data_IF_021275541457
#
_entry.id   IF_021275541457
#
_cell.length_a   1.000
_cell.length_b   1.000
_cell.length_c   1.000
_cell.angle_alpha   90.00
_cell.angle_beta   90.00
_cell.angle_gamma   90.00
#
_symmetry.space_group_name_H-M   'P 1'
#
loop_
_entity.id
_entity.type
_entity.pdbx_description
1 polymer ?
#
# COMPACT_ATOMS: atom_id res chain seq x y z
N UNK A 1 -17.69 6.45 2.82
CA UNK A 1 -18.87 6.14 2.68
C UNK A 1 -19.60 7.26 2.85
N UNK A 2 -21.16 7.12 2.49
CA UNK A 2 -22.07 8.36 2.26
C UNK A 2 -22.36 8.70 3.71
N UNK A 3 -23.18 10.14 3.53
CA UNK A 3 -23.57 10.79 4.99
C UNK A 3 -24.61 10.37 4.93
N UNK A 4 -25.46 9.93 3.95
CA UNK A 4 -26.94 9.45 4.25
C UNK A 4 -26.96 8.00 3.25
N UNK A 5 -26.58 6.87 3.54
CA UNK A 5 -26.32 5.94 2.41
C UNK A 5 -28.04 5.75 1.99
N UNK A 6 -29.02 5.61 2.47
CA UNK A 6 -30.07 5.67 2.09
C UNK A 6 -30.77 6.40 1.04
N UNK A 7 -30.27 8.14 1.43
CA UNK A 7 -30.84 8.40 0.02
C UNK A 7 -29.98 8.35 -1.22
N UNK A 8 -28.93 7.99 -0.74
CA UNK A 8 -27.97 7.52 -2.06
C UNK A 8 -28.52 6.78 -2.52
N UNK A 9 -28.76 5.65 -2.11
CA UNK A 9 -29.11 4.29 -2.80
C UNK A 9 -30.35 4.77 -3.35
N UNK A 10 -30.97 5.65 -3.08
CA UNK A 10 -32.12 5.49 -4.20
C UNK A 10 -32.42 6.65 -5.09
N UNK A 11 -31.08 7.75 -4.69
CA UNK A 11 -30.90 8.21 -6.42
C UNK A 11 -30.18 7.60 -7.13
N UNK A 12 -28.99 6.58 -6.90
CA UNK A 12 -28.65 5.67 -7.94
C UNK A 12 -29.83 4.77 -8.69
N UNK A 13 -30.52 4.15 -7.78
CA UNK A 13 -31.63 3.44 -7.97
C UNK A 13 -32.57 4.34 -9.29
N UNK A 14 -33.00 5.86 -9.33
CA UNK A 14 -33.64 6.67 -10.34
C UNK A 14 -32.88 6.19 -11.08
N UNK A 15 -31.63 6.91 -11.10
CA UNK A 15 -30.67 7.47 -12.43
C UNK A 15 -30.85 5.70 -12.81
N UNK A 16 -30.24 5.00 -12.23
CA UNK A 16 -30.59 3.40 -13.24
C UNK A 16 -31.76 3.26 -13.78
N UNK A 17 -32.70 3.68 -13.32
CA UNK A 17 -34.08 3.50 -14.17
C UNK A 17 -34.31 4.45 -15.57
N UNK A 18 -33.59 5.90 -14.43
CA UNK A 18 -33.75 6.89 -16.17
C UNK A 18 -32.80 6.21 -17.42
N UNK A 19 -31.95 5.95 -17.06
CA UNK A 19 -30.65 5.70 -18.26
C UNK A 19 -30.97 4.14 -18.69
N UNK A 20 -31.64 3.49 -18.10
CA UNK A 20 -32.21 2.31 -19.05
C UNK A 20 -30.75 1.34 -19.05
N UNK A 21 -31.17 -0.04 -19.09
CA UNK A 21 -30.27 -1.10 -19.02
C UNK A 21 -29.22 -0.73 -20.61
N UNK A 22 -29.89 -0.40 -21.63
CA UNK A 22 -28.97 -0.27 -22.72
C UNK A 22 -27.79 0.69 -22.52
N UNK A 23 -27.93 1.60 -22.30
CA UNK A 23 -27.33 2.86 -21.67
C UNK A 23 -26.30 2.52 -20.87
N UNK A 24 -27.07 1.89 -19.37
CA UNK A 24 -25.77 1.01 -18.45
C UNK A 24 -24.89 -0.01 -18.79
N UNK A 25 -25.39 -0.56 -20.02
CA UNK A 25 -23.96 -1.78 -20.39
C UNK A 25 -23.03 -1.09 -21.14
N UNK A 26 -23.42 0.22 -22.41
CA UNK A 26 -22.71 0.82 -22.99
C UNK A 26 -21.96 1.46 -22.25
N UNK A 27 -22.39 2.11 -21.09
CA UNK A 27 -21.14 3.23 -20.05
C UNK A 27 -20.03 1.76 -19.70
N UNK A 28 -20.17 0.40 -19.14
CA UNK A 28 -20.04 -0.28 -18.38
C UNK A 28 -18.70 -0.74 -19.59
N UNK A 29 -19.04 -1.02 -20.88
CA UNK A 29 -18.42 -1.11 -22.21
C UNK A 29 -16.93 -0.22 -22.28
N UNK A 30 -17.75 1.12 -22.37
CA UNK A 30 -16.67 1.95 -22.32
C UNK A 30 -15.86 2.17 -21.73
N UNK A 31 -16.00 1.92 -19.98
CA UNK A 31 -14.97 1.60 -19.14
C UNK A 31 -13.82 0.75 -19.25
N UNK A 32 -14.40 -0.21 -19.25
CA UNK A 32 -13.50 -1.93 -20.55
C UNK A 32 -13.05 -1.61 -20.61
N UNK A 33 -13.12 -0.60 -22.15
CA UNK A 33 -12.22 -0.08 -23.09
C UNK A 33 -11.54 0.57 -22.83
N UNK A 34 -11.16 1.53 -22.19
CA UNK A 34 -10.55 2.78 -21.19
C UNK A 34 -8.98 1.79 -20.08
N UNK A 35 -9.75 0.72 -19.40
CA UNK A 35 -8.82 -0.24 -18.42
C UNK A 35 -7.92 -0.43 -20.08
N UNK A 36 -8.54 -1.21 -20.77
CA UNK A 36 -7.73 -2.18 -21.49
C UNK A 36 -6.67 -1.62 -22.21
N UNK A 37 -6.67 0.06 -22.40
CA UNK A 37 -5.50 0.47 -23.13
C UNK A 37 -4.38 0.25 -22.83
N UNK A 38 -4.14 -0.18 -20.87
CA UNK A 38 -3.36 -0.87 -20.31
C UNK A 38 -3.25 -2.41 -20.75
N UNK A 39 -2.58 -3.05 -21.51
CA UNK A 39 -2.87 -4.03 -22.05
C UNK A 39 -1.49 -4.43 -22.12
N UNK A 40 -1.56 -6.06 -21.90
CA UNK A 40 0.63 -6.80 -22.17
C UNK A 40 0.01 -8.03 -23.16
N UNK A 41 0.61 -7.89 -24.63
CA UNK A 41 0.41 -8.36 -25.72
C UNK A 41 1.40 -9.52 -25.68
N UNK A 42 1.23 -10.70 -25.71
CA UNK A 42 2.03 -11.32 -25.90
C UNK A 42 1.89 -12.50 -27.54
N UNK A 43 3.24 -12.71 -27.89
CA UNK A 43 2.72 -13.24 -29.10
C UNK A 43 3.47 -14.77 -29.43
N UNK A 44 2.72 -15.16 -29.86
CA UNK A 44 3.51 -16.95 -30.14
C UNK A 44 2.70 -17.68 -28.96
N UNK A 45 2.36 -17.10 -27.95
CA UNK A 45 1.86 -18.59 -26.61
C UNK A 45 0.40 -17.73 -26.47
N UNK A 46 -0.96 -18.34 -26.79
CA UNK A 46 -2.40 -18.26 -26.71
C UNK A 46 -2.27 -18.04 -25.17
N UNK A 47 -1.30 -19.27 -25.00
CA UNK A 47 -2.37 -19.72 -23.23
C UNK A 47 -1.72 -18.15 -22.47
N UNK A 48 -0.27 -18.05 -22.23
CA UNK A 48 0.10 -16.95 -21.34
C UNK A 48 -0.92 -15.93 -21.76
N UNK A 49 -0.99 -15.97 -23.10
CA UNK A 49 -2.01 -14.46 -23.12
C UNK A 49 -3.40 -14.07 -22.27
N UNK A 50 -3.78 -15.29 -22.58
CA UNK A 50 -5.30 -15.88 -21.74
C UNK A 50 -5.07 -15.55 -20.20
N UNK A 51 -3.60 -16.13 -19.71
CA UNK A 51 -3.16 -15.83 -18.04
C UNK A 51 -3.45 -14.57 -18.29
N UNK A 52 -2.63 -13.61 -18.97
CA UNK A 52 -2.29 -12.02 -18.61
C UNK A 52 -3.60 -11.38 -18.63
N UNK A 53 -4.27 -11.44 -19.59
CA UNK A 53 -5.25 -11.10 -19.77
C UNK A 53 -6.12 -11.10 -18.82
N UNK A 54 -6.64 -12.48 -17.69
CA UNK A 54 -6.99 -13.11 -16.88
C UNK A 54 -6.87 -12.34 -15.78
N UNK A 55 -5.21 -12.33 -15.36
CA UNK A 55 -4.80 -12.12 -14.46
C UNK A 55 -5.11 -10.25 -14.42
N UNK A 56 -4.98 -9.45 -15.36
CA UNK A 56 -5.37 -7.58 -15.45
C UNK A 56 -6.89 -7.75 -15.41
N UNK A 57 -7.91 -8.83 -15.69
CA UNK A 57 -9.30 -8.76 -15.65
C UNK A 57 -9.77 -8.44 -14.01
N UNK A 58 -8.77 -9.38 -13.02
CA UNK A 58 -8.96 -9.57 -11.48
C UNK A 58 -8.88 -8.29 -11.14
N UNK A 59 -7.28 -7.67 -11.55
CA UNK A 59 -7.02 -6.39 -10.34
C UNK A 59 -7.69 -5.30 -11.08
N UNK A 60 -8.30 -5.14 -12.92
CA UNK A 60 -8.82 -3.86 -13.22
C UNK A 60 -10.36 -4.04 -12.11
N UNK A 61 -10.69 -5.48 -12.27
CA UNK A 61 -12.21 -5.49 -11.69
C UNK A 61 -11.94 -5.47 -9.91
N UNK A 62 -11.10 -5.36 -9.35
CA UNK A 62 -11.04 -5.62 -7.78
C UNK A 62 -10.87 -4.08 -7.28
N UNK A 63 -10.57 -2.88 -8.30
CA UNK A 63 -10.08 -1.51 -7.92
C UNK A 63 -10.90 0.01 -8.72
N UNK A 64 -10.96 0.83 -8.33
CA UNK A 64 -11.90 2.15 -9.44
C UNK A 64 -10.90 3.13 -8.81
N UNK A 65 -11.08 3.90 -9.75
CA UNK A 65 -10.36 5.24 -9.77
C UNK A 65 -11.24 6.24 -8.75
N UNK A 66 -10.81 6.80 -7.95
CA UNK A 66 -11.62 7.54 -7.02
C UNK A 66 -12.48 6.97 -5.91
N UNK A 67 -12.25 5.81 -6.02
CA UNK A 67 -12.63 4.96 -4.58
C UNK A 67 -11.84 5.15 -3.17
N UNK A 68 -10.75 5.51 -3.43
CA UNK A 68 -9.76 5.76 -2.87
C UNK A 68 -9.63 4.45 -1.74
N UNK A 69 -9.72 3.35 -2.31
CA UNK A 69 -9.68 1.85 -1.64
C UNK A 69 -8.01 1.22 -2.04
N UNK A 70 -8.14 0.10 -1.85
CA UNK A 70 -7.07 -0.66 -2.12
C UNK A 70 -7.76 -2.05 -2.43
N UNK A 71 -6.87 -3.07 -2.33
CA UNK A 71 -6.91 -4.64 -3.57
C UNK A 71 -6.72 -5.48 -2.23
N UNK A 72 -7.85 -6.18 -1.80
CA UNK A 72 -7.71 -7.32 -0.70
C UNK A 72 -6.88 -8.45 -1.53
N UNK A 73 -6.19 -9.18 -0.60
CA UNK A 73 -5.09 -10.12 -1.39
C UNK A 73 -6.08 -11.17 -2.13
N UNK A 74 -7.55 -11.21 -1.44
CA UNK A 74 -8.34 -12.30 -2.94
C UNK A 74 -9.20 -11.70 -3.86
N UNK A 75 -8.68 -10.16 -3.93
CA UNK A 75 -9.57 -9.50 -5.18
C UNK A 75 -10.86 -9.50 -4.57
N UNK A 76 -11.99 -9.95 -5.73
CA UNK A 76 -13.18 -10.00 -5.26
C UNK A 76 -13.51 -11.11 -5.05
N UNK A 77 -12.42 -12.30 -4.72
CA UNK A 77 -12.82 -13.68 -4.71
C UNK A 77 -12.96 -14.09 -3.79
N UNK A 78 -12.91 -13.01 -2.44
CA UNK A 78 -12.42 -13.89 -1.17
C UNK A 78 -13.83 -13.66 -1.00
N UNK A 79 -14.78 -14.46 -0.55
CA UNK A 79 -16.50 -15.00 0.08
C UNK A 79 -15.21 -15.67 1.02
N UNK A 80 -15.41 -14.63 2.46
CA UNK A 80 -15.20 -15.00 3.55
C UNK A 80 -13.64 -15.47 4.20
N UNK A 81 -12.73 -15.13 3.18
CA UNK A 81 -11.12 -15.27 3.65
C UNK A 81 -10.64 -13.34 3.56
N UNK A 82 -10.11 -13.26 4.73
CA UNK A 82 -9.18 -11.90 4.96
C UNK A 82 -10.51 -10.86 5.14
N UNK A 83 -11.53 -10.97 5.24
CA UNK A 83 -12.63 -10.19 5.52
C UNK A 83 -12.46 -8.78 4.45
N UNK A 84 -12.20 -8.68 3.42
CA UNK A 84 -11.43 -8.13 2.58
C UNK A 84 -10.62 -7.03 3.38
N UNK A 85 -10.13 -7.18 4.02
CA UNK A 85 -8.76 -6.32 4.79
C UNK A 85 -7.73 -6.06 3.40
N UNK A 86 -6.73 -5.04 4.54
CA UNK A 86 -5.72 -4.72 3.19
C UNK A 86 -4.07 -5.42 3.91
N UNK A 87 -3.39 -6.19 2.58
CA UNK A 87 -2.75 -6.65 3.56
C UNK A 87 -1.31 -5.80 2.83
N UNK A 88 -0.01 -6.58 3.14
CA UNK A 88 1.61 -5.94 2.12
C UNK A 88 1.21 -6.76 0.61
N UNK A 89 0.36 -7.33 0.05
CA UNK A 89 0.28 -8.03 -0.76
C UNK A 89 -0.06 -6.83 -2.53
N UNK A 90 -1.14 -5.98 -1.37
CA UNK A 90 -0.97 -4.67 -1.97
C UNK A 90 -0.23 -4.23 -2.84
N UNK A 91 0.71 -3.89 -2.06
CA UNK A 91 1.89 -2.74 -2.42
C UNK A 91 2.75 -3.61 -3.17
N UNK A 92 3.19 -5.26 -2.77
CA UNK A 92 4.62 -5.90 -3.52
C UNK A 92 4.10 -6.76 -4.86
N UNK A 93 2.61 -6.72 -4.42
CA UNK A 93 2.13 -8.00 -5.31
C UNK A 93 1.34 -7.40 -7.02
N UNK A 94 0.89 -6.61 -6.07
CA UNK A 94 -0.20 -6.25 -7.13
C UNK A 94 -0.70 -4.69 -7.67
N UNK A 95 -0.15 -3.88 -6.90
CA UNK A 95 0.57 -2.15 -7.11
C UNK A 95 1.33 -1.75 -8.21
N UNK A 96 2.79 -2.74 -8.28
CA UNK A 96 3.72 -2.79 -9.11
C UNK A 96 3.34 -2.94 -10.99
N UNK A 97 2.19 -3.95 -11.31
CA UNK A 97 1.64 -4.33 -12.68
C UNK A 97 0.42 -3.05 -12.54
N UNK A 98 -0.17 -2.47 -11.75
CA UNK A 98 -1.11 -0.81 -11.86
C UNK A 98 -0.40 0.28 -11.81
N UNK A 99 0.80 0.25 -11.27
CA UNK A 99 1.70 1.49 -11.52
C UNK A 99 2.15 1.63 -12.89
N UNK A 100 2.19 0.33 -13.55
CA UNK A 100 2.75 0.42 -14.48
C UNK A 100 1.83 1.01 -16.11
N UNK A 101 0.98 0.09 -15.98
CA UNK A 101 -0.02 0.00 -16.67
C UNK A 101 -1.52 1.40 -16.66
N UNK A 102 -2.06 1.13 -15.41
CA UNK A 102 -3.02 2.58 -14.56
C UNK A 102 -2.47 3.05 -13.74
N UNK A 103 -1.56 4.15 -13.87
CA UNK A 103 -0.89 4.80 -12.61
C UNK A 103 -2.19 5.35 -11.70
N UNK A 104 -3.27 5.73 -12.35
CA UNK A 104 -4.72 6.72 -11.72
C UNK A 104 -5.10 5.00 -10.86
N UNK A 105 -5.18 3.93 -11.38
CA UNK A 105 -5.60 3.06 -9.75
C UNK A 105 -4.45 2.29 -9.08
N UNK A 106 -3.15 2.27 -9.25
CA UNK A 106 -1.97 2.45 -8.26
C UNK A 106 -2.36 3.50 -7.23
N UNK A 107 -2.57 5.18 -7.69
CA UNK A 107 -2.60 6.06 -6.74
C UNK A 107 -4.18 5.46 -5.61
N UNK A 108 -4.68 4.99 -6.14
CA UNK A 108 -6.31 4.45 -5.12
C UNK A 108 -5.31 3.40 -3.59
N UNK A 109 -4.72 2.90 -4.10
CA UNK A 109 -3.96 1.91 -3.08
C UNK A 109 -3.34 2.92 -1.97
N UNK A 110 -2.53 3.97 -3.04
CA UNK A 110 -1.58 5.05 -1.96
C UNK A 110 -2.64 5.74 -1.24
N UNK A 111 -3.74 6.24 -1.55
CA UNK A 111 -4.89 6.96 -0.78
C UNK A 111 -5.62 6.84 0.30
N UNK A 112 -5.43 5.28 0.00
CA UNK A 112 -6.03 4.25 0.91
C UNK A 112 -5.29 4.36 2.28
N UNK A 113 -3.41 4.37 2.06
CA UNK A 113 -2.78 4.27 3.02
C UNK A 113 -2.52 5.32 3.66
N UNK A 114 -2.77 6.60 2.90
CA UNK A 114 -3.01 8.20 3.21
C UNK A 114 -3.98 8.76 4.12
N UNK A 115 -5.22 7.94 4.01
CA UNK A 115 -6.21 8.29 4.62
C UNK A 115 -6.43 7.31 5.81
N UNK A 116 -5.47 5.52 6.26
CA UNK A 116 -5.31 5.57 7.57
C UNK A 116 -3.89 5.67 8.28
N UNK A 117 -3.41 7.26 7.75
CA UNK A 117 -1.89 7.46 8.08
C UNK A 117 -1.89 7.79 9.26
N UNK A 118 -3.51 8.14 10.03
CA UNK A 118 -3.57 8.70 11.36
C UNK A 118 -4.23 7.39 12.48
N UNK A 119 -3.92 6.47 11.85
CA UNK A 119 -4.57 5.10 12.61
C UNK A 119 -3.13 4.70 12.86
N UNK A 120 -2.28 4.38 11.78
CA UNK A 120 -0.74 4.17 11.73
C UNK A 120 0.01 5.00 12.65
N UNK A 121 -0.31 6.05 12.94
CA UNK A 121 0.31 7.14 14.13
C UNK A 121 -0.27 6.59 15.92
N UNK A 122 -1.71 6.12 15.50
CA UNK A 122 -1.97 6.17 16.79
C UNK A 122 -1.61 4.44 17.51
N UNK A 123 -1.35 3.69 16.51
CA UNK A 123 -0.77 2.48 16.51
C UNK A 123 0.57 2.41 16.96
N UNK A 124 1.13 3.58 16.05
CA UNK A 124 2.54 3.35 16.52
C UNK A 124 2.86 4.03 18.25
N UNK A 125 2.16 5.18 18.06
CA UNK A 125 2.30 5.67 19.72
C UNK A 125 1.84 4.22 20.95
N UNK A 126 0.77 3.81 20.42
CA UNK A 126 0.54 2.48 21.90
C UNK A 126 1.53 1.63 21.46
N UNK A 127 2.19 1.43 20.45
CA UNK A 127 3.66 0.68 20.97
C UNK A 127 4.80 1.24 21.14
N UNK A 128 5.16 2.18 21.73
CA UNK A 128 5.96 3.33 21.85
C UNK A 128 6.69 3.66 21.04
N UNK A 129 6.29 3.77 20.14
CA UNK A 129 6.90 4.23 18.66
C UNK A 129 6.40 5.95 17.82
N UNK A 130 7.52 6.71 17.92
CA UNK A 130 6.80 7.68 17.16
C UNK A 130 6.40 7.45 15.64
N UNK A 131 5.58 8.10 14.49
CA UNK A 131 5.76 7.97 13.04
C UNK A 131 4.49 7.54 12.77
N UNK A 132 4.37 6.46 12.04
CA UNK A 132 4.00 5.54 11.76
C UNK A 132 4.06 4.07 11.44
N UNK A 133 3.46 3.12 12.19
CA UNK A 133 2.88 1.92 12.26
C UNK A 133 1.87 1.21 11.62
N UNK A 134 1.98 1.22 9.92
CA UNK A 134 1.03 0.56 9.22
C UNK A 134 0.06 -0.99 9.92
N UNK A 135 -0.93 -1.54 9.79
CA UNK A 135 -1.38 -2.85 10.32
C UNK A 135 -0.76 -3.58 9.35
N UNK A 136 -0.88 -5.01 10.08
CA UNK A 136 -0.53 -6.19 9.20
C UNK A 136 -1.53 -6.30 8.45
N UNK A 137 -2.84 -6.47 9.05
CA UNK A 137 -4.05 -6.47 8.71
C UNK A 137 -5.21 -5.22 8.77
N UNK A 138 -4.91 -4.41 7.65
CA UNK A 138 -5.68 -3.28 7.58
C UNK A 138 -7.89 -3.12 7.22
N UNK A 139 -8.11 -2.93 7.96
CA UNK A 139 -9.89 -2.64 8.30
C UNK A 139 -10.14 -1.10 6.60
N UNK A 140 -11.19 -1.19 6.58
CA UNK A 140 -11.61 0.01 5.93
C UNK A 140 -11.28 1.77 6.25
N UNK A 141 -10.85 1.36 7.56
CA UNK A 141 -10.33 2.75 7.69
C UNK A 141 -8.75 2.68 7.95
N UNK A 142 -8.22 1.68 7.69
CA UNK A 142 -6.39 1.35 7.72
C UNK A 142 -6.25 1.46 9.28
N UNK A 143 -7.16 0.72 10.13
CA UNK A 143 -6.93 0.13 11.75
C UNK A 143 -6.50 -1.52 11.34
N UNK A 144 -5.90 -1.68 12.70
CA UNK A 144 -5.23 -2.99 12.74
C UNK A 144 -6.24 -3.84 13.08
N UNK A 145 -6.72 -4.76 12.24
CA UNK A 145 -7.55 -5.72 12.17
C UNK A 145 -7.41 -7.18 11.88
N UNK A 146 -6.08 -7.66 12.60
CA UNK A 146 -5.13 -8.98 12.68
C UNK A 146 -6.34 -9.67 13.67
N UNK A 147 -6.12 -10.66 13.77
CA UNK A 147 -6.59 -11.65 14.65
C UNK A 147 -5.74 -11.51 15.97
N UNK A 148 -6.53 -11.30 17.04
CA UNK A 148 -5.46 -11.73 18.15
C UNK A 148 -4.74 -12.55 18.82
N UNK A 149 -5.10 -14.11 17.77
CA UNK A 149 -4.26 -14.81 17.93
C UNK A 149 -3.19 -15.38 16.81
N UNK A 150 -3.05 -14.23 16.33
CA UNK A 150 -1.62 -14.09 14.45
C UNK A 150 -1.07 -12.86 15.45
N UNK A 151 0.37 -13.83 15.49
CA UNK A 151 1.55 -13.12 15.87
C UNK A 151 1.77 -12.00 14.70
N UNK A 152 1.67 -12.06 13.23
CA UNK A 152 2.02 -10.62 12.65
C UNK A 152 1.44 -9.41 12.88
N UNK A 153 0.30 -9.53 13.70
CA UNK A 153 -0.15 -8.28 13.76
C UNK A 153 0.75 -7.60 14.95
N UNK A 154 1.22 -7.75 15.94
CA UNK A 154 2.25 -7.00 16.59
C UNK A 154 3.39 -6.87 16.49
N UNK A 155 4.46 -8.28 15.67
CA UNK A 155 5.46 -8.44 14.75
C UNK A 155 5.92 -7.77 13.49
N UNK A 156 5.17 -8.06 12.40
CA UNK A 156 5.60 -8.21 11.10
C UNK A 156 5.09 -6.73 10.76
N UNK A 157 6.45 -5.77 10.84
CA UNK A 157 6.12 -4.65 10.54
C UNK A 157 6.95 -4.33 9.37
N UNK A 158 7.89 -4.74 8.45
CA UNK A 158 7.83 -4.75 7.29
C UNK A 158 6.94 -3.91 6.30
N UNK A 159 5.75 -3.90 6.75
CA UNK A 159 4.37 -3.39 5.95
C UNK A 159 4.52 -1.67 5.94
N UNK A 160 5.40 -0.92 7.41
CA UNK A 160 5.60 0.00 7.10
C UNK A 160 6.42 0.68 5.92
N UNK A 161 7.49 -0.26 5.88
CA UNK A 161 8.47 0.33 4.82
C UNK A 161 7.99 0.27 3.52
N UNK A 162 7.20 -1.03 2.98
CA UNK A 162 6.70 -1.70 1.74
C UNK A 162 5.86 -0.29 1.39
N UNK A 163 5.26 0.27 2.04
CA UNK A 163 4.00 1.47 1.86
C UNK A 163 4.86 2.84 1.20
N UNK A 164 6.02 2.91 1.80
CA UNK A 164 6.80 4.09 1.38
C UNK A 164 7.81 3.68 0.15
N UNK A 165 8.22 2.65 0.28
CA UNK A 165 8.77 2.00 -0.88
C UNK A 165 7.37 2.40 -2.14
N UNK A 166 6.79 1.71 -1.99
CA UNK A 166 4.95 2.02 -2.80
C UNK A 166 4.89 3.80 -3.67
N UNK A 167 5.05 4.44 -2.43
CA UNK A 167 5.15 5.94 -2.87
C UNK A 167 6.22 6.29 -3.52
N UNK A 168 7.12 5.66 -3.04
CA UNK A 168 8.71 6.54 -4.09
C UNK A 168 8.54 5.85 -5.55
N UNK A 169 7.92 5.04 -5.59
CA UNK A 169 7.82 4.17 -7.03
C UNK A 169 6.50 4.59 -7.44
N UNK A 170 5.69 5.32 -6.83
CA UNK A 170 4.72 6.30 -7.50
C UNK A 170 5.36 7.46 -8.20
N UNK A 171 6.22 8.41 -7.73
CA UNK A 171 6.58 9.39 -7.81
C UNK A 171 7.73 9.16 -9.09
N UNK A 172 9.10 7.70 -8.85
CA UNK A 172 9.79 7.52 -9.91
C UNK A 172 8.67 7.39 -11.15
N UNK A 173 8.03 7.01 -11.47
CA UNK A 173 6.48 6.75 -12.70
C UNK A 173 5.97 8.13 -13.24
N UNK A 174 5.38 8.54 -12.28
CA UNK A 174 4.53 9.81 -12.33
C UNK A 174 4.74 11.49 -12.45
N UNK A 175 6.45 11.18 -12.08
CA UNK A 175 7.06 12.41 -11.58
C UNK A 175 6.36 13.62 -11.12
N UNK A 176 4.98 13.35 -10.35
CA UNK A 176 4.26 13.72 -9.62
C UNK A 176 4.66 14.66 -8.21
N UNK A 177 5.15 15.77 -8.24
CA UNK A 177 5.69 16.43 -7.62
C UNK A 177 4.68 16.86 -6.67
N UNK A 178 3.31 17.44 -7.33
CA UNK A 178 2.39 17.92 -5.90
C UNK A 178 1.92 16.68 -5.49
N UNK A 179 1.56 15.50 -5.71
CA UNK A 179 1.18 14.70 -4.57
C UNK A 179 2.64 14.20 -4.12
N UNK A 180 3.59 13.92 -4.70
CA UNK A 180 4.97 13.73 -3.68
C UNK A 180 4.90 14.29 -2.07
N UNK A 181 4.96 16.08 -2.72
CA UNK A 181 4.96 17.02 -1.56
C UNK A 181 3.49 16.90 -0.45
N UNK A 182 1.74 16.38 -0.97
CA UNK A 182 1.04 16.66 -0.19
C UNK A 182 0.75 15.26 0.37
N UNK A 183 1.15 14.39 -0.38
CA UNK A 183 0.55 13.24 0.01
C UNK A 183 1.97 11.93 0.44
N UNK A 184 2.45 11.86 -0.52
CA UNK A 184 3.71 10.47 -0.22
C UNK A 184 4.72 10.87 0.77
N UNK A 185 5.20 12.09 0.65
CA UNK A 185 6.48 12.47 1.58
C UNK A 185 6.13 12.66 2.74
N UNK A 186 4.47 13.10 3.73
CA UNK A 186 4.59 12.96 4.76
C UNK A 186 4.59 11.89 5.17
N UNK A 187 3.84 10.58 4.40
CA UNK A 187 3.39 9.27 4.64
C UNK A 187 4.76 8.67 4.74
N UNK A 188 6.14 8.81 3.68
CA UNK A 188 7.24 8.71 4.06
C UNK A 188 8.33 8.97 5.26
N UNK A 189 7.73 10.13 5.45
CA UNK A 189 8.59 10.76 6.41
C UNK A 189 7.86 10.29 8.02
N UNK A 190 6.76 9.91 8.26
CA UNK A 190 6.40 9.09 9.25
C UNK A 190 6.96 7.52 9.47
N UNK A 191 6.91 6.86 8.34
CA UNK A 191 7.61 5.27 8.41
C UNK A 191 8.89 5.50 8.36
N UNK A 192 9.80 7.02 8.24
CA UNK A 192 11.12 7.11 8.47
C UNK A 192 11.43 7.04 10.20
N UNK A 193 10.24 7.87 10.45
CA UNK A 193 10.11 8.15 12.00
C UNK A 193 10.01 7.00 13.28
N UNK A 194 9.45 6.10 12.38
CA UNK A 194 8.95 4.94 12.73
C UNK A 194 10.58 4.13 12.96
N UNK A 195 10.40 3.82 11.67
CA UNK A 195 12.15 3.03 11.82
C UNK A 195 13.38 3.24 12.79
N UNK A 196 13.21 4.89 12.98
CA UNK A 196 14.84 5.41 13.53
C UNK A 196 14.41 5.13 15.60
N UNK A 197 12.77 4.64 15.39
CA UNK A 197 12.47 4.69 16.71
C UNK A 197 12.38 2.91 17.32
N UNK A 198 12.08 2.16 15.77
CA UNK A 198 12.17 0.88 16.24
C UNK A 198 13.30 0.06 16.32
N UNK A 199 14.52 0.75 15.75
CA UNK A 199 16.27 -0.39 15.37
C UNK A 199 16.15 0.40 17.14
N UNK A 200 17.25 -1.28 17.37
CA UNK A 200 18.25 -1.25 18.54
C UNK A 200 19.78 -0.31 17.81
N UNK A 201 20.51 0.71 18.49
CA UNK A 201 21.76 0.55 18.70
C UNK A 201 22.87 -0.24 19.03
N UNK A 202 23.59 -1.00 18.76
CA UNK A 202 24.83 -2.09 18.94
C UNK A 202 25.68 -1.26 19.96
N UNK A 203 26.36 -1.74 20.39
CA UNK A 203 27.74 -1.38 21.16
C UNK A 203 29.23 -1.07 19.74
N UNK A 204 28.33 -1.66 18.15
CA UNK A 204 29.87 -1.14 17.25
C UNK A 204 29.14 -0.30 16.65
N UNK A 205 28.03 0.50 17.12
CA UNK A 205 27.59 1.77 16.23
C UNK A 205 26.70 1.16 14.87
N UNK A 206 26.61 0.16 15.14
CA UNK A 206 25.43 -0.71 13.86
C UNK A 206 24.20 -0.61 14.93
N UNK A 207 23.34 -0.75 13.76
CA UNK A 207 21.63 -1.20 14.27
C UNK A 207 21.29 -2.34 14.07
N UNK A 208 20.58 -2.84 14.82
CA UNK A 208 19.59 -4.46 14.83
C UNK A 208 18.05 -3.90 14.96
N UNK A 209 17.13 -4.57 14.08
CA UNK A 209 15.56 -5.04 14.41
C UNK A 209 15.52 -6.39 14.84
N UNK A 210 14.92 -6.46 16.21
CA UNK A 210 15.31 -7.59 16.78
C UNK A 210 13.48 -7.59 17.23
N UNK A 211 13.22 -9.03 17.60
CA UNK A 211 12.45 -9.59 17.50
C UNK A 211 10.96 -8.97 16.28
N UNK A 212 10.81 -9.74 15.30
CA UNK A 212 9.97 -9.51 14.13
C UNK A 212 9.71 -10.93 13.48
N UNK A 213 8.65 -10.67 12.95
CA UNK A 213 8.27 -11.86 11.84
C UNK A 213 8.31 -10.93 11.00
N UNK A 214 9.36 -11.78 9.72
CA UNK A 214 9.68 -11.45 8.38
C UNK A 214 8.54 -11.63 6.75
N UNK A 215 8.86 -11.66 5.77
CA UNK A 215 7.86 -12.38 5.08
C UNK A 215 7.55 -14.05 5.61
N UNK A 216 8.85 -14.59 6.08
CA UNK A 216 8.28 -15.68 6.63
C UNK A 216 7.52 -15.83 7.91
N UNK A 217 6.13 -15.93 7.59
CA UNK A 217 5.49 -15.57 8.93
C UNK A 217 5.59 -16.78 10.02
N UNK A 218 5.92 -18.31 9.55
CA UNK A 218 6.20 -19.34 11.02
C UNK A 218 7.62 -18.44 11.52
N UNK A 219 8.52 -17.93 11.06
CA UNK A 219 9.80 -17.73 11.84
C UNK A 219 9.59 -16.09 12.80
N UNK A 220 8.93 -16.50 13.97
CA UNK A 220 8.84 -15.50 14.65
C UNK A 220 9.85 -15.76 16.11
N UNK A 221 9.96 -13.69 16.03
CA UNK A 221 11.11 -13.56 16.73
C UNK A 221 12.31 -13.49 16.51
N UNK A 222 12.12 -13.40 15.29
CA UNK A 222 13.28 -12.90 14.40
C UNK A 222 14.42 -11.78 14.55
N UNK A 223 15.53 -11.64 14.75
CA UNK A 223 16.35 -10.84 14.88
C UNK A 223 16.97 -10.58 13.66
N UNK A 224 17.10 -9.28 12.98
CA UNK A 224 18.18 -8.94 11.84
C UNK A 224 17.09 -9.52 10.86
N UNK A 225 16.26 -9.63 10.56
CA UNK A 225 15.55 -9.99 9.32
C UNK A 225 15.95 -9.66 7.79
N UNK A 226 16.63 -10.29 7.01
CA UNK A 226 17.18 -9.46 6.26
C UNK A 226 16.06 -8.79 5.01
N UNK A 227 14.72 -9.04 5.17
CA UNK A 227 13.90 -8.70 4.17
C UNK A 227 13.56 -7.53 5.16
N UNK A 228 12.96 -7.66 5.98
CA UNK A 228 12.91 -6.33 7.22
C UNK A 228 13.41 -4.99 7.33
N UNK A 229 14.88 -5.37 7.40
CA UNK A 229 16.00 -4.65 7.72
C UNK A 229 16.00 -3.64 6.16
N UNK A 230 16.06 -4.67 5.05
CA UNK A 230 16.64 -4.21 3.46
C UNK A 230 15.31 -3.57 3.57
N UNK A 231 14.02 -3.51 3.61
CA UNK A 231 12.82 -2.74 3.34
C UNK A 231 13.43 -1.34 4.20
N UNK A 232 13.23 -1.45 5.38
CA UNK A 232 13.73 -0.80 5.95
C UNK A 232 14.56 0.38 5.86
N UNK A 233 15.87 0.00 5.52
CA UNK A 233 16.93 0.78 4.43
C UNK A 233 16.57 1.38 3.64
N UNK A 234 15.88 0.83 2.91
CA UNK A 234 15.33 1.84 1.44
C UNK A 234 13.88 2.78 1.93
N UNK A 235 12.86 2.27 2.69
CA UNK A 235 12.26 3.31 3.36
C UNK A 235 13.02 5.17 3.61
N UNK A 236 14.18 5.09 4.79
CA UNK A 236 14.91 5.76 5.47
C UNK A 236 15.35 5.89 4.18
N UNK A 237 16.17 5.59 3.57
CA UNK A 237 16.70 6.11 2.21
C UNK A 237 15.84 7.19 1.34
N UNK A 238 14.55 5.98 0.76
CA UNK A 238 14.00 7.00 0.07
C UNK A 238 13.11 8.35 0.68
N UNK A 239 12.53 7.94 2.14
CA UNK A 239 12.24 9.85 2.38
C UNK A 239 13.42 10.03 2.34
N UNK A 240 14.32 10.30 2.45
CA UNK A 240 15.48 11.33 2.60
C UNK A 240 15.60 11.72 1.65
N UNK A 241 15.85 11.18 0.16
CA UNK A 241 15.66 11.53 -0.99
C UNK A 241 13.91 12.57 -1.36
N UNK A 242 12.84 12.14 -1.04
CA UNK A 242 11.55 12.77 -1.59
C UNK A 242 11.86 14.43 -0.36
N UNK A 243 12.51 14.24 1.04
CA UNK A 243 12.69 15.06 1.57
C UNK A 243 13.70 16.11 0.87
N UNK A 244 14.42 16.21 0.38
CA UNK A 244 15.17 17.07 -0.66
C UNK A 244 14.37 17.62 -2.05
N UNK A 245 13.65 16.46 -2.74
CA UNK A 245 13.03 16.62 -3.62
C UNK A 245 11.55 17.87 -3.26
N UNK A 246 11.25 17.47 -2.10
CA UNK A 246 10.36 18.37 -1.19
C UNK A 246 10.48 19.67 -0.97
N UNK A 247 11.94 20.42 -0.95
CA UNK A 247 12.74 21.38 -0.31
C UNK A 247 12.88 21.09 1.14
N UNK A 248 13.01 20.24 1.40
CA UNK A 248 13.04 19.80 2.99
C UNK A 248 14.36 19.33 3.69
N UNK A 249 14.63 20.05 4.62
CA UNK A 249 15.80 19.05 4.85
C UNK A 249 16.12 17.37 5.81
N UNK A 250 16.70 16.64 4.89
CA UNK A 250 15.91 15.25 5.60
C UNK A 250 16.72 15.13 7.39
N UNK A 251 16.18 14.22 8.01
CA UNK A 251 17.16 13.92 9.14
C UNK A 251 18.10 13.23 9.31
N UNK A 252 18.97 14.02 9.57
CA UNK A 252 20.68 13.22 10.19
C UNK A 252 20.48 11.70 10.56
N UNK A 253 19.40 11.36 11.26
CA UNK A 253 18.97 9.83 11.66
C UNK A 253 18.56 9.11 10.77
N UNK A 254 18.06 9.25 10.13
CA UNK A 254 18.01 8.82 8.68
C UNK A 254 18.59 7.77 8.00
N UNK A 255 19.47 8.70 7.61
CA UNK A 255 20.85 8.32 6.56
C UNK A 255 21.65 7.42 7.34
N UNK A 256 22.11 7.80 9.10
CA UNK A 256 22.80 6.88 9.84
C UNK A 256 22.26 5.41 10.05
N UNK A 257 20.81 5.58 10.17
CA UNK A 257 20.07 4.59 10.84
C UNK A 257 20.32 3.40 9.45
N UNK A 258 20.10 4.11 8.30
CA UNK A 258 19.87 3.43 6.95
C UNK A 258 21.02 2.45 6.58
N UNK A 259 22.75 3.35 6.88
CA UNK A 259 24.14 3.16 6.93
C UNK A 259 24.67 1.75 7.94
N UNK A 260 23.66 2.13 8.90
CA UNK A 260 23.91 1.14 9.86
C UNK A 260 23.50 -0.26 9.93
N UNK A 261 22.28 -0.31 9.74
CA UNK A 261 21.34 -1.55 9.94
C UNK A 261 22.69 -2.78 9.12
N UNK A 262 22.17 -3.90 10.26
CA UNK A 262 22.11 -5.30 9.57
C UNK A 262 21.63 -5.74 8.75
N UNK A 263 22.08 -6.39 7.65
CA UNK A 263 21.55 -7.21 6.42
C UNK A 263 22.23 -8.53 6.18
#
# INVERSE_FOLDING_TARGET
AFADPWNESERQAIYAAREGAAQLVAAHERKWAELWQGDIEIEGDPTAQLDVRFALFNLYGSIREGSRRSIPPMGLSARGFYNGHIFWDSEIWMYPALLVLRPCLARQMLDYRTDGLDAARRRAYAHGYRGAMFPWEGDDRGEEATPTFALTGPLEHHITADIAIASWNYYCVTKDREWLRREGFPLMREAARFWCDRVTANADGSYSIRNVIGANEYAVGVTDNAFTNGAARRALEYASAAAELCGERPDPQWSAVAAGLRI
#
